data_IF_700470807029
#
_entry.id   IF_700470807029
#
_cell.length_a   1.000
_cell.length_b   1.000
_cell.length_c   1.000
_cell.angle_alpha   90.00
_cell.angle_beta   90.00
_cell.angle_gamma   90.00
#
_symmetry.space_group_name_H-M   'P 1'
#
loop_
_entity.id
_entity.type
_entity.pdbx_description
1 polymer ?
#
# COMPACT_ATOMS: atom_id res chain seq x y z
N UNK A 1 -18.64 10.63 -19.39
CA UNK A 1 -17.21 11.03 -19.27
C UNK A 1 -16.27 10.30 -19.63
N UNK A 2 -14.83 10.28 -20.92
CA UNK A 2 -14.26 10.08 -21.23
C UNK A 2 -12.78 9.94 -20.01
N UNK A 3 -12.84 8.87 -18.99
CA UNK A 3 -11.99 8.71 -17.97
C UNK A 3 -10.62 7.81 -18.46
N UNK A 4 -9.04 8.34 -18.36
CA UNK A 4 -8.11 7.39 -19.12
C UNK A 4 -7.79 6.66 -17.47
N UNK A 5 -8.07 5.33 -17.72
CA UNK A 5 -8.06 4.45 -16.50
C UNK A 5 -6.57 4.10 -16.54
N UNK A 6 -5.82 4.44 -15.51
CA UNK A 6 -4.58 4.20 -15.34
C UNK A 6 -4.32 2.90 -15.12
N UNK A 7 -4.75 2.67 -14.08
CA UNK A 7 -5.08 0.80 -13.60
C UNK A 7 -6.48 0.57 -13.42
N UNK A 8 -6.70 -0.95 -13.45
CA UNK A 8 -7.98 -1.40 -13.36
C UNK A 8 -7.97 -2.88 -12.64
N UNK A 9 -8.57 -3.07 -11.45
CA UNK A 9 -8.71 -4.29 -10.84
C UNK A 9 -9.23 -5.38 -11.61
N UNK A 10 -8.63 -6.90 -11.68
CA UNK A 10 -9.17 -7.89 -12.39
C UNK A 10 -10.27 -8.14 -12.05
N UNK A 11 -11.40 -8.72 -13.04
CA UNK A 11 -12.67 -8.98 -12.25
C UNK A 11 -12.48 -10.15 -11.24
N UNK A 12 -13.43 -10.38 -10.35
CA UNK A 12 -13.10 -11.19 -9.34
C UNK A 12 -12.60 -11.02 -7.98
N UNK A 13 -11.56 -11.69 -7.23
CA UNK A 13 -10.72 -11.22 -6.17
C UNK A 13 -10.81 -10.22 -5.48
N UNK A 14 -9.89 -9.33 -6.66
CA UNK A 14 -9.37 -7.84 -6.53
C UNK A 14 -10.50 -6.69 -6.71
N UNK A 15 -11.73 -6.64 -7.76
CA UNK A 15 -12.52 -6.13 -7.27
C UNK A 15 -13.33 -6.09 -6.22
N UNK A 16 -14.06 -6.86 -5.94
CA UNK A 16 -14.48 -7.37 -4.65
C UNK A 16 -13.40 -7.03 -3.41
N UNK A 17 -11.97 -7.18 -2.94
CA UNK A 17 -11.59 -6.66 -2.24
C UNK A 17 -11.41 -4.86 -2.15
N UNK A 18 -11.57 -4.31 -3.50
CA UNK A 18 -11.15 -2.94 -3.54
C UNK A 18 -12.89 -2.47 -3.19
N UNK A 19 -14.04 -2.91 -3.62
CA UNK A 19 -15.26 -2.61 -2.82
C UNK A 19 -15.89 -2.97 -1.83
N UNK A 20 -15.28 -4.20 -1.18
CA UNK A 20 -15.77 -4.08 0.24
C UNK A 20 -15.89 -3.22 1.13
N UNK A 21 -16.82 -3.07 1.87
CA UNK A 21 -16.97 -1.78 2.87
C UNK A 21 -16.68 -1.74 4.32
N UNK A 22 -15.97 -3.19 4.19
CA UNK A 22 -15.56 -3.34 6.13
C UNK A 22 -14.00 -2.32 5.81
N UNK A 23 -14.31 -2.47 7.43
CA UNK A 23 -12.73 -1.50 8.08
C UNK A 23 -11.42 -2.74 8.27
N UNK A 24 -11.80 -4.16 7.91
CA UNK A 24 -10.75 -4.48 8.01
C UNK A 24 -10.78 -6.48 7.26
N UNK A 25 -9.88 -5.98 5.99
CA UNK A 25 -10.26 -7.12 5.01
C UNK A 25 -9.24 -7.72 5.04
N UNK A 26 -9.18 -9.44 5.29
CA UNK A 26 -8.16 -10.62 5.41
C UNK A 26 -8.39 -11.10 3.31
N UNK A 27 -7.09 -10.68 2.70
CA UNK A 27 -7.34 -10.57 1.57
C UNK A 27 -6.55 -12.04 0.81
N UNK A 28 -6.98 -13.38 1.27
CA UNK A 28 -6.12 -14.70 0.93
C UNK A 28 -6.32 -15.26 -0.04
N UNK A 29 -5.36 -16.36 -0.57
CA UNK A 29 -5.58 -17.64 -1.70
C UNK A 29 -4.03 -17.65 -2.25
N UNK A 30 -4.61 -17.95 -3.62
CA UNK A 30 -3.88 -18.65 -4.58
C UNK A 30 -2.26 -17.42 -4.59
N UNK A 31 -1.44 -18.15 -5.23
CA UNK A 31 -0.08 -17.29 -5.58
C UNK A 31 -0.66 -16.91 -7.37
N UNK A 32 -0.29 -15.32 -7.63
CA UNK A 32 -0.29 -14.92 -9.03
C UNK A 32 -1.79 -13.96 -8.97
N UNK A 33 -2.90 -13.81 -8.33
CA UNK A 33 -4.26 -13.46 -8.74
C UNK A 33 -3.85 -11.40 -8.26
N UNK A 34 -2.90 -11.21 -8.21
CA UNK A 34 -2.22 -9.19 -7.81
C UNK A 34 -2.85 -9.11 -6.77
N UNK A 35 -2.67 -9.66 -5.33
CA UNK A 35 -3.06 -9.61 -4.00
C UNK A 35 -2.70 -7.74 -3.78
N UNK A 36 -1.14 -8.40 -3.67
CA UNK A 36 -0.09 -6.79 -3.34
C UNK A 36 -0.96 -5.85 -4.14
N UNK A 37 -1.03 -5.89 -5.55
CA UNK A 37 -1.36 -5.14 -6.45
C UNK A 37 -3.14 -4.66 -6.16
N UNK A 38 -3.82 -4.74 -5.35
CA UNK A 38 -4.93 -4.82 -4.90
C UNK A 38 -4.62 -3.84 -3.35
N UNK A 39 -3.90 -4.31 -2.78
CA UNK A 39 -3.36 -3.54 -1.59
C UNK A 39 -3.07 -2.44 -1.75
N UNK A 40 -1.95 -2.30 -2.71
CA UNK A 40 -1.74 -0.82 -3.39
C UNK A 40 -2.61 0.04 -3.67
N UNK A 41 -3.61 -0.44 -4.54
CA UNK A 41 -4.44 0.14 -5.32
C UNK A 41 -5.65 0.74 -4.36
N UNK A 42 -5.65 -0.41 -2.80
CA UNK A 42 -7.16 0.67 -1.73
C UNK A 42 -6.47 1.70 -1.45
N UNK A 43 -5.03 1.63 -1.33
CA UNK A 43 -4.31 3.22 -0.56
C UNK A 43 -4.69 3.84 -1.37
N UNK A 44 -4.15 3.94 -2.68
CA UNK A 44 -4.78 4.70 -3.71
C UNK A 44 -5.38 5.44 -4.11
N UNK A 45 -6.66 4.71 -4.43
CA UNK A 45 -8.29 5.39 -3.73
C UNK A 45 -8.07 6.59 -3.47
N UNK A 46 -7.50 6.76 -2.72
CA UNK A 46 -8.41 7.90 -1.41
C UNK A 46 -6.69 8.91 -1.46
N UNK A 47 -6.11 8.69 -2.26
CA UNK A 47 -4.92 9.59 -2.77
C UNK A 47 -5.44 10.77 -3.86
N UNK A 48 -5.29 12.27 -2.80
CA UNK A 48 -5.72 13.36 -4.36
C UNK A 48 -7.41 13.38 -4.44
N UNK A 49 -8.10 13.14 -3.34
CA UNK A 49 -9.55 13.27 -2.80
C UNK A 49 -9.74 14.42 -2.06
N UNK A 50 -8.43 14.97 -1.07
CA UNK A 50 -9.01 16.06 -0.51
C UNK A 50 -8.04 15.61 1.08
N UNK A 51 -7.58 14.23 1.09
CA UNK A 51 -7.37 14.26 2.64
C UNK A 51 -5.84 14.66 2.90
N UNK A 52 -5.03 15.03 2.29
CA UNK A 52 -3.85 15.49 1.78
C UNK A 52 -2.86 14.68 2.89
N UNK A 53 -1.97 15.26 3.69
CA UNK A 53 -1.43 14.93 5.00
C UNK A 53 -2.03 13.74 6.48
N UNK A 54 -3.49 14.20 5.73
CA UNK A 54 -3.72 13.01 7.31
C UNK A 54 -4.18 11.77 6.36
N UNK A 55 -4.43 11.34 5.04
CA UNK A 55 -3.71 10.39 4.68
C UNK A 55 -2.46 9.48 4.49
N UNK A 56 -1.86 8.82 5.67
CA UNK A 56 -0.84 8.25 5.78
C UNK A 56 -0.95 6.46 5.95
N UNK A 57 -0.29 6.32 5.05
CA UNK A 57 -0.53 4.70 5.22
C UNK A 57 0.85 3.97 5.83
N UNK A 58 0.91 2.96 5.87
CA UNK A 58 1.84 1.94 6.20
C UNK A 58 1.88 0.55 5.77
N UNK A 59 2.74 -0.20 5.08
CA UNK A 59 2.56 -1.26 4.53
C UNK A 59 3.80 -1.98 5.52
N UNK A 60 3.56 -3.03 6.31
CA UNK A 60 4.36 -4.29 6.68
C UNK A 60 4.59 -5.27 6.06
N UNK A 61 6.19 -6.05 5.53
CA UNK A 61 6.36 -6.73 5.36
C UNK A 61 7.36 -7.70 6.58
N UNK A 62 7.18 -9.13 6.46
CA UNK A 62 7.81 -9.96 7.07
C UNK A 62 9.40 -10.02 6.75
N UNK A 63 9.85 -10.18 5.42
CA UNK A 63 11.03 -10.27 4.95
C UNK A 63 11.80 -8.52 4.52
N UNK A 64 12.96 -8.30 4.38
CA UNK A 64 13.15 -7.33 3.72
C UNK A 64 13.12 -7.68 1.87
N UNK A 65 13.49 -8.94 1.61
CA UNK A 65 13.28 -9.40 0.13
C UNK A 65 11.44 -9.35 -0.16
N UNK A 66 10.37 -9.50 0.22
CA UNK A 66 9.12 -9.53 0.14
C UNK A 66 9.42 -7.92 0.15
N UNK A 67 9.57 -6.77 1.10
CA UNK A 67 9.37 -5.39 0.95
C UNK A 67 10.16 -4.86 -0.45
N UNK A 68 11.36 -5.24 -1.10
CA UNK A 68 11.52 -5.21 -2.44
C UNK A 68 10.88 -5.45 -3.49
N UNK A 69 9.88 -6.24 -3.38
CA UNK A 69 8.63 -6.32 -4.55
C UNK A 69 7.77 -5.91 -4.58
N UNK A 70 7.55 -5.15 -3.24
CA UNK A 70 6.28 -4.25 -3.07
C UNK A 70 6.29 -3.06 -3.34
N UNK A 71 7.63 -3.02 -3.27
CA UNK A 71 8.38 -1.77 -3.18
C UNK A 71 8.39 -1.21 -5.22
N UNK A 72 9.03 -2.38 -6.01
CA UNK A 72 8.84 -2.62 -7.17
C UNK A 72 7.72 -2.77 -7.58
N UNK A 73 6.80 -3.46 -7.30
CA UNK A 73 5.52 -3.40 -7.93
C UNK A 73 4.95 -1.57 -7.52
N UNK A 74 4.92 -1.21 -6.43
CA UNK A 74 4.14 0.23 -6.41
C UNK A 74 4.93 1.18 -7.35
N UNK A 75 5.74 1.32 -7.42
CA UNK A 75 6.65 1.84 -8.90
C UNK A 75 5.87 2.09 -10.01
N UNK A 76 5.71 0.48 -10.29
CA UNK A 76 5.26 0.34 -11.76
C UNK A 76 3.80 0.80 -11.49
N UNK A 77 3.42 0.86 -10.66
CA UNK A 77 1.95 1.17 -10.47
C UNK A 77 1.74 2.67 -10.13
N UNK A 78 2.62 3.23 -9.25
CA UNK A 78 2.17 4.72 -8.96
C UNK A 78 2.81 5.53 -10.34
N UNK A 79 3.93 5.33 -10.84
CA UNK A 79 4.62 6.39 -11.80
C UNK A 79 3.21 6.61 -12.92
N UNK A 80 2.39 5.39 -13.28
CA UNK A 80 2.00 5.22 -14.24
C UNK A 80 0.37 6.88 -14.45
N UNK A 81 0.46 7.17 -13.03
CA UNK A 81 -0.55 8.39 -12.67
C UNK A 81 -0.03 9.45 -12.81
N UNK A 82 1.26 9.91 -13.64
CA UNK A 82 2.05 11.01 -13.61
C UNK A 82 1.73 12.06 -12.86
N UNK A 83 1.01 11.91 -11.69
CA UNK A 83 0.93 12.74 -10.77
C UNK A 83 1.94 13.98 -9.99
N UNK A 84 3.12 13.72 -9.84
CA UNK A 84 4.13 14.09 -9.42
C UNK A 84 4.65 13.19 -7.94
N UNK A 85 4.15 12.27 -7.68
CA UNK A 85 4.76 11.30 -6.87
C UNK A 85 6.18 10.80 -6.97
N UNK A 86 6.43 11.14 -5.60
CA UNK A 86 7.90 10.75 -5.26
C UNK A 86 7.93 9.60 -4.38
N UNK A 87 8.64 8.62 -5.19
CA UNK A 87 9.47 7.74 -3.97
C UNK A 87 10.50 8.27 -3.36
N UNK A 88 10.96 8.20 -1.70
CA UNK A 88 12.29 8.41 -1.31
C UNK A 88 12.96 7.34 -1.10
N UNK A 89 13.88 6.88 -1.19
CA UNK A 89 15.10 5.94 -1.08
C UNK A 89 16.17 6.36 -0.01
N UNK A 90 15.85 5.91 1.44
CA UNK A 90 16.85 6.57 2.25
C UNK A 90 16.26 5.31 3.60
N UNK A 91 17.28 4.71 4.20
CA UNK A 91 16.94 4.14 5.32
C UNK A 91 16.03 4.27 6.23
N UNK A 92 15.61 5.79 6.77
CA UNK A 92 14.76 5.93 7.36
C UNK A 92 13.17 6.14 6.31
N UNK A 93 13.49 6.37 5.14
CA UNK A 93 11.95 6.91 4.14
C UNK A 93 11.62 6.48 3.12
N UNK A 94 11.69 4.83 3.16
CA UNK A 94 11.36 3.86 2.20
C UNK A 94 9.57 4.22 2.07
N UNK A 95 9.27 5.24 1.42
CA UNK A 95 8.09 5.74 1.28
C UNK A 95 7.56 6.54 0.01
N UNK A 96 6.65 6.31 -0.40
CA UNK A 96 5.78 7.58 -1.23
C UNK A 96 5.43 9.05 -0.85
N UNK A 97 5.18 10.04 -1.24
CA UNK A 97 5.14 11.25 -1.02
C UNK A 97 4.29 11.89 -1.76
N UNK A 98 3.20 11.78 -2.23
CA UNK A 98 2.29 13.05 -3.15
C UNK A 98 2.48 14.06 -2.91
N UNK A 99 2.28 15.05 -3.78
CA UNK A 99 2.35 16.76 -3.82
C UNK A 99 1.64 17.17 -2.40
N UNK A 100 0.34 16.72 -2.76
CA UNK A 100 -0.96 16.83 -1.75
C UNK A 100 -0.62 16.73 -0.59
N UNK A 101 0.63 15.83 0.13
CA UNK A 101 1.16 15.63 1.65
C UNK A 101 0.74 14.44 1.70
N UNK A 102 0.09 13.19 1.03
CA UNK A 102 -0.12 11.77 1.55
C UNK A 102 1.08 10.94 1.36
N UNK A 103 1.13 9.78 2.15
CA UNK A 103 2.44 9.32 2.08
C UNK A 103 1.92 8.10 2.55
N UNK A 104 2.61 7.03 1.71
CA UNK A 104 2.96 5.37 2.13
C UNK A 104 4.08 5.29 2.27
N UNK A 105 4.28 4.37 3.74
CA UNK A 105 5.26 4.19 4.12
C UNK A 105 5.80 2.46 3.93
N UNK A 106 6.94 1.69 3.51
CA UNK A 106 6.96 0.57 3.76
C UNK A 106 7.72 0.41 4.47
N UNK A 107 7.54 -0.61 5.94
CA UNK A 107 8.44 -1.31 6.50
C UNK A 107 8.18 -2.71 7.37
N UNK A 108 9.76 -2.60 7.48
CA UNK A 108 9.82 -4.22 8.12
C UNK A 108 8.97 -4.13 9.40
N UNK A 109 8.41 -5.40 9.55
CA UNK A 109 8.02 -5.67 11.18
C UNK A 109 7.68 -7.13 11.05
N UNK A 110 8.90 -7.78 12.19
CA UNK A 110 9.17 -9.28 12.01
C UNK A 110 8.69 -9.77 13.79
N UNK A 111 8.75 -8.10 14.31
CA UNK A 111 7.85 -8.85 15.77
C UNK A 111 7.14 -7.97 16.63
N UNK A 112 6.00 -8.21 17.09
CA UNK A 112 5.38 -7.20 18.00
C UNK A 112 6.29 -5.54 18.70
N UNK A 113 7.15 -6.28 18.76
CA UNK A 113 8.10 -5.07 19.17
C UNK A 113 8.67 -3.84 18.26
N UNK A 114 8.56 -4.60 16.76
CA UNK A 114 9.09 -3.54 15.65
C UNK A 114 7.83 -2.65 15.77
N UNK A 115 6.41 -3.24 16.05
CA UNK A 115 5.26 -1.86 15.86
C UNK A 115 5.14 -1.22 16.91
N UNK A 116 5.36 -1.57 18.07
CA UNK A 116 5.77 -0.16 19.20
C UNK A 116 6.68 0.72 18.78
N UNK A 117 7.18 1.13 18.09
CA UNK A 117 7.87 1.91 17.12
C UNK A 117 7.00 3.34 16.42
N UNK A 118 6.19 2.31 15.88
CA UNK A 118 5.13 3.29 15.12
C UNK A 118 3.92 3.40 15.92
N UNK A 119 3.22 3.35 17.55
CA UNK A 119 2.27 2.94 18.32
C UNK A 119 2.25 4.37 18.53
N UNK A 120 2.61 5.68 17.99
CA UNK A 120 3.23 6.98 18.45
C UNK A 120 2.44 7.54 17.28
N UNK A 121 2.32 7.05 16.09
CA UNK A 121 2.29 7.56 14.65
C UNK A 121 0.58 7.19 14.32
N UNK A 122 -0.26 8.54 13.86
CA UNK A 122 -1.32 8.21 13.15
C UNK A 122 -1.23 7.90 11.92
N UNK A 123 -1.93 6.22 12.00
CA UNK A 123 -2.18 5.77 10.49
C UNK A 123 -3.26 5.18 10.28
N UNK A 124 -4.20 6.00 9.20
CA UNK A 124 -5.54 5.66 8.93
C UNK A 124 -5.69 4.50 7.65
N UNK A 125 -4.24 4.03 6.94
CA UNK A 125 -4.12 2.88 6.51
C UNK A 125 -3.53 1.83 7.47
N UNK A 126 -3.19 0.75 7.25
CA UNK A 126 -2.38 -0.33 7.62
C UNK A 126 -2.52 -0.84 6.95
N UNK A 127 -1.68 -1.97 6.36
CA UNK A 127 -1.55 -2.95 5.63
C UNK A 127 -0.17 -4.08 6.03
N UNK A 128 -1.00 -4.93 6.03
CA UNK A 128 0.51 -6.39 6.12
C UNK A 128 0.40 -7.33 5.07
N UNK A 129 2.01 -7.31 4.32
CA UNK A 129 1.44 -8.29 3.21
C UNK A 129 2.43 -9.53 3.68
N UNK A 130 1.75 -10.67 3.26
CA UNK A 130 2.49 -12.10 3.19
C UNK A 130 2.22 -12.47 4.81
N UNK A 131 1.27 -12.21 5.19
CA UNK A 131 1.64 -12.39 6.78
C UNK A 131 1.31 -14.09 7.04
N UNK A 132 1.16 -14.69 6.42
CA UNK A 132 0.98 -16.25 7.00
C UNK A 132 2.73 -16.84 6.81
N UNK A 133 3.82 -15.96 6.33
CA UNK A 133 4.91 -16.42 6.36
C UNK A 133 5.21 -16.58 7.68
N UNK A 134 4.77 -15.94 9.07
CA UNK A 134 5.37 -16.42 10.21
C UNK A 134 5.16 -17.73 10.63
N UNK A 135 6.36 -18.18 11.43
CA UNK A 135 6.17 -19.49 11.98
C UNK A 135 7.19 -18.81 13.05
#
# INVERSE_FOLDING_TARGET
>A
MNYKAVWKPLPGSQSLSLSCPCNEILYEGTRGPGKTAAQLARFRKNVGIGYGSFWRGVIFDTEYKNLTDIITQSKRMYRLFNDGARYLVSASELRWLWPTGEELLFRFGKEEADYWDYNGQEFPFIGFNELTKQQ
#
